data_IF_682359118387
#
_entry.id   IF_682359118387
#
_cell.length_a   1.000
_cell.length_b   1.000
_cell.length_c   1.000
_cell.angle_alpha   90.00
_cell.angle_beta   90.00
_cell.angle_gamma   90.00
#
_symmetry.space_group_name_H-M   'P 1'
#
loop_
_entity.id
_entity.type
_entity.pdbx_description
1 polymer ?
#
# COMPACT_ATOMS: atom_id res chain seq x y z
N UNK A 1 35.48 -30.94 13.94
CA UNK A 1 35.01 -30.50 15.72
C UNK A 1 33.96 -29.99 15.48
N UNK A 2 32.58 -30.78 16.42
CA UNK A 2 31.60 -30.21 16.26
C UNK A 2 31.48 -29.17 17.55
N UNK A 3 30.79 -27.93 17.26
CA UNK A 3 30.70 -27.02 18.23
C UNK A 3 29.56 -27.60 19.59
N UNK A 4 30.56 -27.54 20.43
CA UNK A 4 29.84 -27.91 21.92
C UNK A 4 29.26 -27.15 22.72
N UNK A 5 29.48 -25.56 22.48
CA UNK A 5 29.05 -24.84 23.07
C UNK A 5 27.96 -23.58 22.81
N UNK A 6 27.57 -24.22 21.83
CA UNK A 6 25.52 -23.79 21.38
C UNK A 6 25.46 -22.43 20.56
N UNK A 7 26.80 -21.34 20.50
CA UNK A 7 26.92 -20.76 19.91
C UNK A 7 26.96 -20.60 18.40
N UNK A 8 26.28 -20.27 17.78
CA UNK A 8 26.29 -19.76 16.49
C UNK A 8 26.97 -18.74 15.84
N UNK A 9 28.33 -19.34 15.19
CA UNK A 9 29.48 -18.27 15.02
C UNK A 9 28.84 -18.23 13.62
N UNK A 10 27.87 -17.97 12.54
CA UNK A 10 27.76 -18.24 11.25
C UNK A 10 26.28 -18.28 10.92
N UNK A 11 26.04 -17.87 9.46
CA UNK A 11 25.13 -17.52 9.10
C UNK A 11 24.17 -16.13 8.01
N UNK A 12 23.36 -16.25 7.42
CA UNK A 12 23.25 -15.19 6.43
C UNK A 12 22.76 -13.96 7.73
N UNK A 13 23.18 -12.91 7.22
CA UNK A 13 23.34 -11.60 8.35
C UNK A 13 21.93 -10.73 8.12
N UNK A 14 21.22 -10.81 9.55
CA UNK A 14 20.31 -9.70 9.59
C UNK A 14 19.99 -8.67 8.41
N UNK A 15 19.26 -8.34 7.78
CA UNK A 15 19.14 -7.49 6.81
C UNK A 15 19.47 -7.65 5.17
N UNK A 16 20.41 -9.08 4.86
CA UNK A 16 20.70 -9.64 3.74
C UNK A 16 19.35 -10.00 3.22
N UNK A 17 19.58 -8.83 1.79
CA UNK A 17 18.10 -8.73 1.19
C UNK A 17 18.49 -10.37 0.15
N UNK A 18 17.26 -10.66 -0.33
CA UNK A 18 17.35 -12.31 -0.91
C UNK A 18 17.17 -11.74 -1.83
N UNK A 19 18.51 -12.20 -2.76
CA UNK A 19 18.41 -11.84 -4.28
C UNK A 19 17.69 -11.99 -5.35
N UNK A 20 16.69 -13.13 -5.02
CA UNK A 20 15.55 -13.48 -5.92
C UNK A 20 14.83 -12.71 -5.52
N UNK A 21 14.48 -12.29 -4.12
CA UNK A 21 13.17 -11.34 -3.92
C UNK A 21 12.97 -10.01 -4.44
N UNK A 22 14.42 -9.99 -4.62
CA UNK A 22 14.66 -8.14 -5.20
C UNK A 22 14.44 -8.38 -6.48
N UNK A 23 15.26 -9.22 -7.63
CA UNK A 23 14.68 -9.63 -9.05
C UNK A 23 13.61 -9.40 -9.10
N UNK A 24 12.74 -10.57 -8.23
CA UNK A 24 11.07 -10.61 -8.47
C UNK A 24 10.22 -9.76 -8.31
N UNK A 25 10.65 -8.47 -7.14
CA UNK A 25 10.30 -6.84 -6.77
C UNK A 25 10.54 -6.17 -8.18
N UNK A 26 11.51 -6.18 -8.67
CA UNK A 26 12.05 -5.75 -10.29
C UNK A 26 11.28 -5.65 -11.33
N UNK A 27 11.00 -6.80 -11.40
CA UNK A 27 9.78 -7.58 -12.46
C UNK A 27 8.58 -7.19 -12.22
N UNK A 28 7.96 -7.59 -10.90
CA UNK A 28 6.68 -7.11 -10.93
C UNK A 28 6.46 -5.86 -10.54
N UNK A 29 7.22 -4.50 -10.28
CA UNK A 29 6.99 -3.13 -10.74
C UNK A 29 6.96 -2.69 -11.69
N UNK A 30 8.35 -3.39 -12.75
CA UNK A 30 8.18 -2.73 -14.03
C UNK A 30 6.59 -3.65 -14.81
N UNK A 31 6.62 -4.75 -14.99
CA UNK A 31 4.94 -4.80 -14.98
C UNK A 31 4.22 -3.82 -14.97
N UNK A 32 3.46 -3.52 -13.49
CA UNK A 32 2.61 -2.37 -13.18
C UNK A 32 3.02 -1.48 -13.45
N UNK A 33 4.23 -0.71 -13.71
CA UNK A 33 4.17 0.24 -14.73
C UNK A 33 3.99 0.80 -16.02
N UNK A 34 4.51 -0.54 -16.48
CA UNK A 34 3.60 -1.40 -18.39
C UNK A 34 2.01 -0.94 -18.28
N UNK A 35 1.35 -1.76 -17.33
CA UNK A 35 -0.10 -1.55 -16.98
C UNK A 35 -0.47 0.11 -16.78
N UNK A 36 0.59 0.78 -16.13
CA UNK A 36 -0.50 1.49 -15.47
C UNK A 36 -0.14 2.88 -16.82
N UNK A 37 0.91 2.75 -17.17
CA UNK A 37 1.04 3.54 -18.71
C UNK A 37 0.08 3.02 -20.16
N UNK A 38 0.05 2.21 -20.11
CA UNK A 38 -1.38 1.62 -21.06
C UNK A 38 -2.86 1.94 -20.40
N UNK A 39 -3.34 2.10 -19.01
CA UNK A 39 -3.89 1.89 -18.44
C UNK A 39 -5.91 2.91 -19.16
N UNK A 40 -5.14 3.54 -19.81
CA UNK A 40 -6.29 4.46 -20.94
C UNK A 40 -6.77 3.72 -21.66
N UNK A 41 -5.51 2.85 -22.84
CA UNK A 41 -6.26 2.15 -23.46
C UNK A 41 -6.80 0.79 -23.12
N UNK A 42 -6.59 0.33 -21.97
CA UNK A 42 -7.12 -0.94 -21.39
C UNK A 42 -8.57 -0.68 -21.00
N UNK A 43 -8.54 0.77 -20.01
CA UNK A 43 -10.20 0.94 -19.77
C UNK A 43 -10.65 0.85 -20.81
N UNK A 44 -10.86 1.83 -22.23
CA UNK A 44 -11.26 1.62 -23.50
C UNK A 44 -11.83 0.07 -23.66
N UNK A 45 -10.89 -0.79 -23.83
CA UNK A 45 -10.96 -1.94 -24.18
C UNK A 45 -11.77 -2.95 -23.52
N UNK A 46 -12.48 -1.89 -22.10
CA UNK A 46 -13.52 -3.03 -21.34
C UNK A 46 -15.01 -2.72 -21.69
N UNK A 47 -15.70 -3.52 -21.35
CA UNK A 47 -17.00 -3.33 -21.37
C UNK A 47 -17.79 -2.62 -20.19
N UNK A 48 -18.66 -1.54 -20.72
CA UNK A 48 -19.20 -0.14 -19.82
C UNK A 48 -19.46 -0.90 -18.64
N UNK A 49 -19.90 -1.73 -18.17
CA UNK A 49 -20.11 -2.09 -16.58
C UNK A 49 -18.94 -2.28 -16.00
N UNK A 50 -17.51 -3.02 -16.51
CA UNK A 50 -16.23 -3.31 -15.97
C UNK A 50 -15.35 -2.15 -16.34
N UNK A 51 -15.62 -1.13 -16.73
CA UNK A 51 -15.03 0.17 -17.07
C UNK A 51 -15.72 0.99 -15.75
N UNK A 52 -17.07 1.15 -15.58
CA UNK A 52 -17.38 1.86 -14.57
C UNK A 52 -17.03 1.08 -13.13
N UNK A 53 -16.97 -0.27 -12.57
CA UNK A 53 -16.81 -0.97 -11.67
C UNK A 53 -15.05 -0.09 -11.56
N UNK A 54 -14.21 -0.62 -12.36
CA UNK A 54 -12.84 0.00 -12.30
C UNK A 54 -12.57 1.28 -11.69
N UNK A 55 -13.36 2.26 -12.27
CA UNK A 55 -13.47 3.49 -12.31
C UNK A 55 -13.90 3.75 -10.52
N UNK A 56 -15.06 3.03 -9.90
CA UNK A 56 -15.48 3.57 -8.98
C UNK A 56 -14.09 2.87 -7.52
N UNK A 57 -13.79 1.39 -7.61
CA UNK A 57 -12.42 1.36 -7.51
C UNK A 57 -11.08 2.33 -7.27
N UNK A 58 -10.97 3.24 -8.65
CA UNK A 58 -10.09 4.15 -8.94
C UNK A 58 -10.38 5.02 -7.88
N UNK A 59 -11.35 5.76 -7.87
CA UNK A 59 -12.00 6.55 -7.05
C UNK A 59 -11.31 7.09 -5.54
N UNK A 60 -11.25 6.19 -4.94
CA UNK A 60 -10.67 6.33 -3.44
C UNK A 60 -9.78 6.92 -3.29
N UNK A 61 -8.53 6.92 -4.47
CA UNK A 61 -6.82 7.19 -4.65
C UNK A 61 -6.82 8.20 -5.35
N UNK A 62 -7.87 8.64 -6.22
CA UNK A 62 -8.28 10.20 -6.70
C UNK A 62 -8.52 11.23 -6.05
N UNK A 63 -9.70 10.80 -5.57
CA UNK A 63 -10.21 12.03 -4.64
C UNK A 63 -9.89 10.99 -2.71
N UNK A 64 -9.78 13.03 -2.02
CA UNK A 64 -9.57 12.57 -0.49
C UNK A 64 -10.91 11.82 0.04
N UNK A 65 -10.86 10.74 1.11
CA UNK A 65 -11.59 10.35 1.72
C UNK A 65 -12.48 11.53 2.07
N UNK A 66 -13.75 11.84 2.52
CA UNK A 66 -14.21 12.67 3.50
C UNK A 66 -14.26 11.69 4.84
N UNK A 67 -13.94 12.12 5.69
CA UNK A 67 -13.40 12.69 7.10
C UNK A 67 -14.87 12.15 7.85
N UNK A 68 -14.84 11.53 8.61
CA UNK A 68 -16.09 11.34 9.24
C UNK A 68 -15.76 12.43 10.18
N UNK A 69 -17.13 13.78 9.96
CA UNK A 69 -17.03 14.37 11.36
C UNK A 69 -17.92 14.09 12.85
N UNK A 70 -16.79 14.03 13.49
CA UNK A 70 -17.47 13.30 14.80
C UNK A 70 -18.52 14.38 14.92
N UNK A 71 -19.21 13.86 16.11
CA UNK A 71 -20.71 14.83 16.50
C UNK A 71 -20.18 15.64 17.18
N UNK A 72 -19.33 16.02 17.66
CA UNK A 72 -18.21 17.51 18.63
C UNK A 72 -17.66 18.62 17.98
N UNK A 73 -17.69 18.49 16.49
CA UNK A 73 -16.99 19.24 15.78
C UNK A 73 -17.04 20.29 15.62
N UNK A 74 -18.33 20.98 16.34
CA UNK A 74 -18.57 22.07 15.91
C UNK A 74 -19.56 22.58 17.23
N UNK A 75 -19.38 21.54 18.34
CA UNK A 75 -19.36 22.29 19.64
C UNK A 75 -18.44 22.82 20.68
N UNK A 76 -19.15 24.05 21.09
CA UNK A 76 -17.79 25.27 21.87
C UNK A 76 -17.23 24.19 22.65
N UNK A 77 -15.89 24.69 22.97
CA UNK A 77 -15.28 24.20 23.89
C UNK A 77 -15.62 24.64 25.33
N UNK A 78 -16.45 24.12 25.99
CA UNK A 78 -16.86 24.19 27.56
C UNK A 78 -15.58 24.37 28.08
N UNK A 79 -15.02 25.65 28.24
CA UNK A 79 -13.90 26.10 29.25
C UNK A 79 -14.21 26.25 31.14
N UNK A 80 -15.63 26.14 31.18
CA UNK A 80 -16.22 26.19 32.16
C UNK A 80 -16.59 25.65 33.36
N UNK A 81 -15.50 23.88 33.33
CA UNK A 81 -14.92 23.01 34.23
C UNK A 81 -13.96 23.57 34.83
N UNK A 82 -13.22 24.67 34.72
CA UNK A 82 -11.53 24.90 35.62
C UNK A 82 -11.84 26.06 36.65
N UNK A 83 -12.92 25.94 37.10
CA UNK A 83 -13.55 27.19 38.19
C UNK A 83 -13.62 26.61 39.32
#
# INVERSE_FOLDING_TARGET
MANTTGKKYGGRQKGTPNRLTKELRTILKDVLYNELERIEELLESLKPKERLELVIKLMPFALPKVDKIGHTNNEPYDFDLLG
#
